data_IF_375235020204
#
_entry.id   IF_375235020204
#
_cell.length_a   1.000
_cell.length_b   1.000
_cell.length_c   1.000
_cell.angle_alpha   90.00
_cell.angle_beta   90.00
_cell.angle_gamma   90.00
#
_symmetry.space_group_name_H-M   'P 1'
#
loop_
_entity.id
_entity.type
_entity.pdbx_description
1 polymer ?
#
# COMPACT_ATOMS: atom_id res chain seq x y z
N UNK A 1 -4.24 -12.91 9.03
CA UNK A 1 -5.53 -12.97 8.28
C UNK A 1 -6.69 -12.61 8.65
N UNK A 2 -7.08 -11.85 7.25
CA UNK A 2 -8.68 -10.90 7.73
C UNK A 2 -9.93 -12.02 7.03
N UNK A 3 -10.73 -12.29 7.54
CA UNK A 3 -12.13 -12.85 7.35
C UNK A 3 -13.60 -11.70 7.26
N UNK A 4 -13.57 -11.79 6.07
CA UNK A 4 -14.76 -11.08 6.16
C UNK A 4 -16.28 -11.61 5.83
N UNK A 5 -16.58 -11.92 6.85
CA UNK A 5 -18.49 -12.68 7.31
C UNK A 5 -19.19 -11.44 5.98
N UNK A 6 -18.89 -9.67 5.71
CA UNK A 6 -19.85 -8.97 5.27
C UNK A 6 -19.07 -7.59 5.54
N UNK A 7 -18.60 -6.95 4.11
CA UNK A 7 -18.37 -5.44 4.19
C UNK A 7 -18.92 -5.05 2.45
N UNK A 8 -20.28 -4.34 3.02
CA UNK A 8 -20.95 -3.89 1.87
C UNK A 8 -21.15 -5.18 0.74
N UNK A 9 -21.07 -5.13 -0.40
CA UNK A 9 -21.60 -6.08 -1.05
C UNK A 9 -20.49 -7.73 -1.46
N UNK A 10 -19.16 -6.99 -0.42
CA UNK A 10 -18.54 -8.30 -0.27
C UNK A 10 -19.16 -9.44 0.66
N UNK A 11 -19.43 -10.66 0.62
CA UNK A 11 -19.41 -11.84 1.20
C UNK A 11 -18.41 -13.09 1.80
N UNK A 12 -18.22 -13.60 2.76
CA UNK A 12 -17.39 -14.34 2.68
C UNK A 12 -16.07 -14.73 2.22
N UNK A 13 -15.67 -13.77 2.78
CA UNK A 13 -14.01 -13.78 1.85
C UNK A 13 -12.91 -14.08 2.51
N UNK A 14 -11.65 -14.41 2.35
CA UNK A 14 -10.58 -14.35 3.44
C UNK A 14 -9.27 -13.84 2.78
N UNK A 15 -8.72 -12.74 3.19
CA UNK A 15 -7.61 -11.75 2.49
C UNK A 15 -6.60 -12.15 3.85
N UNK A 16 -5.16 -12.73 2.86
CA UNK A 16 -3.89 -12.55 3.67
C UNK A 16 -3.30 -11.22 3.52
N UNK A 17 -2.56 -10.56 4.35
CA UNK A 17 -1.98 -9.13 4.35
C UNK A 17 -1.03 -9.90 4.00
N UNK A 18 -0.06 -9.12 2.87
CA UNK A 18 0.61 -9.21 2.01
C UNK A 18 1.92 -8.13 1.82
N UNK A 19 3.00 -7.86 1.24
CA UNK A 19 3.79 -6.62 0.61
C UNK A 19 2.93 -6.01 -0.71
N UNK A 20 2.73 -6.76 -1.20
CA UNK A 20 2.39 -6.21 -2.74
C UNK A 20 0.84 -7.09 -2.50
N UNK A 21 -0.18 -6.14 -2.54
CA UNK A 21 -1.94 -6.59 -2.96
C UNK A 21 -2.35 -6.09 -3.92
N UNK A 22 -3.05 -7.10 -4.55
CA UNK A 22 -3.36 -6.30 -5.83
C UNK A 22 -4.85 -7.06 -6.31
N UNK A 23 -5.69 -5.85 -6.37
CA UNK A 23 -7.02 -6.12 -6.48
C UNK A 23 -7.82 -5.77 -7.82
N UNK A 24 -7.93 -6.87 -8.46
CA UNK A 24 -8.33 -6.44 -10.04
C UNK A 24 -10.49 -7.22 -10.09
N UNK A 25 -10.73 -7.01 -11.20
CA UNK A 25 -12.29 -7.01 -11.27
C UNK A 25 -13.10 -6.17 -11.55
N UNK A 26 -14.40 -6.24 -12.39
CA UNK A 26 -15.37 -5.49 -13.17
C UNK A 26 -15.28 -3.97 -11.39
N UNK A 27 -15.83 -2.70 -12.42
CA UNK A 27 -16.16 -1.62 -11.45
C UNK A 27 -17.32 -2.08 -10.25
N UNK A 28 -17.61 -1.28 -9.21
CA UNK A 28 -18.66 -1.60 -8.06
C UNK A 28 -18.30 -2.55 -7.18
N UNK A 29 -17.42 -3.64 -7.51
CA UNK A 29 -17.26 -4.82 -6.52
C UNK A 29 -16.68 -5.12 -5.16
N UNK A 30 -16.39 -3.10 -4.61
CA UNK A 30 -15.83 -3.16 -3.47
C UNK A 30 -13.86 -3.08 -3.85
N UNK A 31 -13.37 -3.26 -4.75
CA UNK A 31 -11.81 -3.24 -4.80
C UNK A 31 -11.10 -2.47 -3.69
N UNK A 32 -11.86 -1.14 -3.96
CA UNK A 32 -11.33 0.25 -3.04
C UNK A 32 -11.72 0.02 -1.76
N UNK A 33 -12.90 -1.04 -1.10
CA UNK A 33 -12.86 -1.15 0.22
C UNK A 33 -12.11 -2.20 0.51
N UNK A 34 -11.27 -3.37 -0.21
CA UNK A 34 -10.46 -4.63 0.19
C UNK A 34 -8.97 -3.50 0.13
N UNK A 35 -8.75 -2.96 -0.93
CA UNK A 35 -7.39 -1.84 -0.97
C UNK A 35 -7.37 -1.36 0.52
N UNK A 36 -8.23 -0.44 0.85
CA UNK A 36 -8.01 0.28 1.85
C UNK A 36 -8.05 -0.37 3.09
N UNK A 37 -9.14 -1.81 3.44
CA UNK A 37 -9.20 -2.38 4.55
C UNK A 37 -7.77 -3.25 4.58
N UNK A 38 -7.09 -3.92 3.93
CA UNK A 38 -5.33 -3.95 3.58
C UNK A 38 -4.66 -2.88 4.10
N UNK A 39 -4.81 -1.75 3.49
CA UNK A 39 -3.96 -0.57 4.21
C UNK A 39 -4.06 0.16 5.08
N UNK A 40 -5.22 -0.02 6.03
CA UNK A 40 -5.28 -0.38 7.42
C UNK A 40 -3.95 -0.71 8.30
N UNK A 41 -3.77 -1.89 7.96
CA UNK A 41 -2.77 -2.85 8.68
C UNK A 41 -1.15 -2.05 8.56
N UNK A 42 -1.03 -0.92 7.66
CA UNK A 42 0.27 -0.55 6.99
C UNK A 42 -0.01 1.14 7.78
N UNK A 43 -1.04 1.58 7.91
CA UNK A 43 -1.66 2.75 8.72
C UNK A 43 -1.80 2.74 10.54
N UNK A 44 -2.14 1.74 10.28
CA UNK A 44 -2.40 2.05 12.05
C UNK A 44 -1.50 1.70 12.69
N UNK A 45 0.41 1.53 12.27
CA UNK A 45 1.06 1.76 12.42
C UNK A 45 1.89 3.20 12.90
N UNK A 46 1.67 3.78 12.01
CA UNK A 46 1.54 5.44 12.00
C UNK A 46 0.73 6.33 12.69
N UNK A 47 -0.15 5.50 13.12
CA UNK A 47 -1.11 6.47 13.25
C UNK A 47 -0.71 6.09 15.11
N UNK A 48 -0.07 6.84 16.02
CA UNK A 48 -0.10 6.63 17.74
C UNK A 48 -1.54 6.75 18.05
N UNK A 49 -2.49 7.84 17.39
CA UNK A 49 -3.91 8.22 17.99
C UNK A 49 -4.62 7.00 18.23
N UNK A 50 -4.60 6.00 17.25
CA UNK A 50 -5.48 4.97 17.35
C UNK A 50 -5.27 3.79 18.44
N UNK A 51 -3.97 3.26 18.26
CA UNK A 51 -3.23 2.46 19.44
C UNK A 51 -3.52 3.47 20.95
N UNK A 52 -3.33 4.61 20.69
CA UNK A 52 -3.93 5.01 22.22
C UNK A 52 -5.20 5.26 22.38
N UNK A 53 -5.81 5.37 21.64
CA UNK A 53 -7.51 5.06 21.81
C UNK A 53 -7.87 3.11 22.56
N UNK A 54 -7.05 2.26 22.00
CA UNK A 54 -7.11 1.09 22.50
C UNK A 54 -6.42 1.04 24.18
N UNK A 55 -5.22 1.83 24.00
CA UNK A 55 -4.75 1.57 25.30
C UNK A 55 -5.83 2.49 26.64
N UNK A 56 -6.00 3.41 26.46
CA UNK A 56 -6.59 4.05 26.92
C UNK A 56 -8.82 3.47 27.24
N UNK A 57 -8.85 2.73 26.24
CA UNK A 57 -9.98 1.67 26.00
C UNK A 57 -10.35 0.78 27.19
N UNK A 58 -8.89 0.75 27.72
CA UNK A 58 -8.48 -0.67 28.92
C UNK A 58 -8.12 0.18 30.24
N UNK A 59 -8.03 1.38 30.25
CA UNK A 59 -7.57 1.75 31.61
C UNK A 59 -6.32 1.55 32.10
N UNK A 60 -5.26 1.78 30.60
CA UNK A 60 -3.68 1.42 31.00
C UNK A 60 -3.40 2.95 31.33
N UNK A 61 -3.07 3.46 32.36
CA UNK A 61 -2.54 4.60 32.45
C UNK A 61 -0.30 4.92 32.70
N UNK A 62 0.03 4.95 31.66
CA UNK A 62 1.67 4.56 32.19
C UNK A 62 2.15 4.74 33.60
N UNK A 63 1.55 6.06 34.08
CA UNK A 63 2.60 6.81 34.95
C UNK A 63 2.19 6.18 36.06
N UNK A 64 0.77 5.76 36.12
CA UNK A 64 -0.09 5.04 37.91
C UNK A 64 0.62 3.86 37.48
N UNK A 65 0.96 3.00 36.17
CA UNK A 65 1.39 1.65 36.09
C UNK A 65 3.15 1.40 36.53
N UNK A 66 3.48 2.32 36.29
CA UNK A 66 4.71 2.65 36.51
C UNK A 66 5.47 2.02 37.72
N UNK A 67 4.81 2.30 38.84
CA UNK A 67 4.80 1.95 40.11
C UNK A 67 4.44 0.24 40.67
N UNK A 68 3.29 0.28 39.73
CA UNK A 68 3.05 -1.09 39.70
C UNK A 68 3.78 -1.84 39.32
N UNK A 69 4.86 -1.74 38.25
CA UNK A 69 5.43 -2.93 37.24
C UNK A 69 6.57 -2.89 38.45
N UNK A 70 7.27 -1.97 39.71
CA UNK A 70 8.48 -2.44 39.66
C UNK A 70 8.37 -3.50 41.37
N UNK A 71 7.09 -3.33 41.66
CA UNK A 71 6.73 -4.51 42.40
C UNK A 71 6.52 -6.03 42.03
N UNK A 72 5.91 -5.85 40.68
CA UNK A 72 5.47 -7.30 39.97
C UNK A 72 6.06 -7.78 39.25
N UNK A 73 6.99 -7.02 38.43
CA UNK A 73 7.82 -7.85 37.13
C UNK A 73 6.83 -7.30 35.95
N UNK A 74 5.28 -8.33 36.23
CA UNK A 74 4.59 -8.11 34.73
C UNK A 74 3.44 -6.62 34.94
N UNK A 75 3.73 -6.12 33.52
CA UNK A 75 3.05 -4.92 33.51
C UNK A 75 1.78 -4.85 33.01
N UNK A 76 1.50 -5.77 31.83
CA UNK A 76 0.24 -6.24 30.97
C UNK A 76 -0.11 -7.47 30.25
N UNK A 77 -1.50 -7.98 30.77
CA UNK A 77 -1.14 -9.24 29.79
C UNK A 77 -2.26 -8.75 29.02
N UNK A 78 -2.36 -9.07 27.52
CA UNK A 78 -3.21 -8.64 26.42
C UNK A 78 -3.74 -9.87 26.00
N UNK A 79 -5.41 -10.11 26.15
CA UNK A 79 -5.92 -10.86 25.54
C UNK A 79 -5.81 -11.05 23.63
N UNK A 80 -4.99 -11.82 23.41
CA UNK A 80 -5.01 -12.08 21.74
C UNK A 80 -6.87 -11.50 21.25
N UNK A 81 -7.49 -12.47 21.79
CA UNK A 81 -8.93 -12.08 21.13
C UNK A 81 -9.72 -10.69 21.14
N UNK A 82 -9.06 -10.43 22.39
CA UNK A 82 -9.94 -8.97 22.94
C UNK A 82 -8.94 -8.02 21.84
N UNK A 83 -8.12 -8.07 21.82
CA UNK A 83 -7.26 -6.95 20.91
C UNK A 83 -7.54 -7.59 18.78
N UNK A 84 -7.78 -8.95 18.89
CA UNK A 84 -7.66 -9.20 17.05
C UNK A 84 -9.55 -8.32 17.45
N UNK A 85 -10.41 -8.60 18.35
CA UNK A 85 -12.01 -7.64 18.09
C UNK A 85 -11.52 -6.02 17.98
N UNK A 86 -10.76 -5.97 19.03
CA UNK A 86 -10.63 -4.42 18.84
C UNK A 86 -10.13 -4.25 17.24
N UNK A 87 -8.95 -5.00 17.15
CA UNK A 87 -8.65 -4.58 15.31
C UNK A 87 -9.69 -4.35 14.42
N UNK A 88 -10.18 -5.57 14.16
CA UNK A 88 -11.76 -5.27 13.56
C UNK A 88 -12.93 -4.26 13.68
N UNK A 89 -12.96 -3.82 14.77
CA UNK A 89 -13.63 -2.64 15.20
C UNK A 89 -13.20 -1.68 14.58
N UNK A 90 -11.77 -1.42 15.23
CA UNK A 90 -11.39 -0.08 14.58
C UNK A 90 -11.14 0.12 12.82
N UNK A 91 -10.94 -1.06 11.87
CA UNK A 91 -10.46 -1.37 10.91
C UNK A 91 -12.21 -0.89 10.47
N UNK A 92 -13.25 -1.09 10.53
CA UNK A 92 -14.42 -0.41 10.21
C UNK A 92 -14.60 0.74 10.32
N UNK A 93 -14.38 1.43 11.50
CA UNK A 93 -14.01 2.97 11.99
C UNK A 93 -13.19 3.67 10.93
N UNK A 94 -12.19 2.87 10.58
CA UNK A 94 -10.85 3.68 9.55
C UNK A 94 -11.41 4.05 8.38
N UNK A 95 -12.16 2.59 7.63
CA UNK A 95 -13.38 2.38 6.43
C UNK A 95 -14.69 3.64 6.46
N UNK A 96 -15.26 3.60 7.72
CA UNK A 96 -16.09 4.51 7.56
C UNK A 96 -15.47 6.25 7.47
N UNK A 97 -14.33 6.53 7.90
CA UNK A 97 -13.71 7.86 7.94
C UNK A 97 -13.29 7.98 6.48
N UNK A 98 -12.49 6.59 5.60
CA UNK A 98 -11.54 6.94 4.58
C UNK A 98 -12.55 7.23 3.50
N UNK A 99 -13.88 6.62 3.55
CA UNK A 99 -15.19 6.49 2.50
C UNK A 99 -16.45 8.16 3.05
N UNK A 100 -15.99 8.50 4.23
CA UNK A 100 -17.31 9.55 5.07
C UNK A 100 -18.63 8.44 4.87
N UNK A 101 -18.52 7.82 5.25
CA UNK A 101 -19.83 7.23 5.23
C UNK A 101 -20.00 6.40 6.30
N UNK A 102 -20.35 6.81 7.80
CA UNK A 102 -20.29 6.13 9.07
C UNK A 102 -21.43 5.29 8.65
N UNK A 103 -22.42 5.29 7.72
CA UNK A 103 -23.48 3.70 7.77
C UNK A 103 -23.27 2.73 7.11
N UNK A 104 -21.39 2.65 7.26
CA UNK A 104 -21.15 1.46 6.39
C UNK A 104 -21.07 0.92 7.10
N UNK A 105 -21.65 -0.77 7.41
CA UNK A 105 -21.48 -1.42 7.89
C UNK A 105 -20.83 -2.78 7.67
N UNK A 106 -20.06 -3.53 8.26
CA UNK A 106 -18.75 -4.60 8.58
C UNK A 106 -18.83 -5.34 9.24
N UNK A 107 -19.32 -7.08 9.25
CA UNK A 107 -18.77 -7.70 9.92
C UNK A 107 -17.13 -8.33 9.82
N UNK A 108 -16.36 -8.07 10.00
CA UNK A 108 -14.80 -8.41 10.46
C UNK A 108 -14.36 -9.85 11.20
N UNK A 109 -13.54 -10.44 10.97
CA UNK A 109 -12.76 -11.48 11.92
C UNK A 109 -11.12 -11.24 11.56
N UNK A 110 -10.04 -10.14 12.39
CA UNK A 110 -8.58 -10.95 12.24
C UNK A 110 -8.34 -11.47 13.38
N UNK A 111 -7.56 -12.18 12.74
CA UNK A 111 -6.44 -13.55 13.13
C UNK A 111 -5.27 -12.84 12.86
N UNK A 112 -4.62 -12.42 14.07
CA UNK A 112 -3.56 -12.87 14.11
C UNK A 112 -2.18 -13.92 13.57
N UNK A 113 -0.77 -13.43 13.35
CA UNK A 113 -0.16 -14.73 13.05
C UNK A 113 -0.17 -16.24 14.22
N UNK A 114 0.08 -17.07 13.55
CA UNK A 114 -0.14 -18.23 14.61
C UNK A 114 1.48 -18.70 15.59
N UNK A 115 2.16 -17.61 14.95
CA UNK A 115 3.10 -17.70 15.76
C UNK A 115 3.24 -16.91 17.50
N UNK A 116 1.81 -16.16 17.35
CA UNK A 116 1.30 -15.72 18.64
C UNK A 116 -0.09 -16.79 18.89
N UNK A 117 -0.06 -17.77 19.91
CA UNK A 117 -0.54 -18.91 20.11
C UNK A 117 -1.37 -18.72 21.66
N UNK A 118 -0.74 -17.86 22.31
CA UNK A 118 -1.10 -17.18 23.64
C UNK A 118 -1.82 -15.58 23.86
N UNK A 119 -2.17 -15.49 25.50
CA UNK A 119 -1.97 -13.91 25.35
C UNK A 119 -0.63 -13.05 25.46
N UNK A 120 -0.72 -12.13 25.03
CA UNK A 120 0.51 -11.01 24.61
C UNK A 120 1.06 -10.77 26.12
N UNK A 121 2.11 -10.97 26.72
CA UNK A 121 2.38 -10.57 28.07
C UNK A 121 3.74 -9.53 27.56
N UNK A 122 3.76 -8.37 28.36
CA UNK A 122 4.19 -7.20 28.37
C UNK A 122 5.20 -6.92 29.54
N UNK A 123 6.10 -7.32 30.15
CA UNK A 123 6.94 -7.25 30.96
C UNK A 123 7.47 -5.69 30.79
N UNK A 124 7.80 -5.25 31.92
CA UNK A 124 8.78 -3.71 32.20
C UNK A 124 9.54 -3.70 33.01
N UNK A 125 10.82 -2.85 32.56
CA UNK A 125 12.33 -3.29 33.47
C UNK A 125 12.63 -1.68 33.54
N UNK A 126 13.10 -0.76 34.38
CA UNK A 126 13.97 0.11 34.61
C UNK A 126 15.60 -0.40 34.91
N UNK A 127 16.36 0.73 33.92
CA UNK A 127 17.14 0.34 33.95
C UNK A 127 18.06 1.75 34.22
N UNK A 128 18.97 1.96 35.31
CA UNK A 128 19.59 3.19 35.52
C UNK A 128 20.75 2.89 35.46
N UNK A 129 21.54 3.56 34.25
CA UNK A 129 23.09 4.15 34.12
C UNK A 129 23.57 5.10 34.43
N UNK A 130 24.81 4.75 35.35
CA UNK A 130 25.32 6.24 35.65
C UNK A 130 26.03 6.25 36.85
N UNK A 131 26.83 7.62 36.97
CA UNK A 131 27.60 7.97 38.33
C UNK A 131 26.51 8.39 38.92
N UNK A 132 26.61 8.48 40.26
CA UNK A 132 26.00 9.26 41.49
C UNK A 132 25.61 10.54 41.75
N UNK A 133 25.73 11.63 40.33
CA UNK A 133 25.53 13.17 39.96
C UNK A 133 24.77 13.21 39.03
N UNK A 134 24.83 11.98 37.64
CA UNK A 134 24.20 11.62 36.47
C UNK A 134 23.45 10.20 36.21
N UNK A 135 22.25 10.10 36.63
CA UNK A 135 21.56 8.82 36.60
C UNK A 135 20.49 8.97 35.02
N UNK A 136 20.90 8.06 33.70
CA UNK A 136 20.27 7.88 32.98
C UNK A 136 19.02 7.23 33.26
N UNK A 137 17.84 7.22 33.42
CA UNK A 137 16.94 5.77 32.99
C UNK A 137 16.59 5.50 31.79
N UNK A 138 16.51 4.04 31.98
CA UNK A 138 15.76 3.62 30.69
C UNK A 138 15.20 2.99 31.04
N UNK A 139 13.63 2.72 30.06
CA UNK A 139 12.60 1.65 30.06
C UNK A 139 12.95 0.39 28.85
N UNK A 140 13.02 -0.69 29.62
CA UNK A 140 12.64 -2.06 29.27
C UNK A 140 11.61 -2.39 28.70
N UNK A 141 11.35 -2.65 27.72
CA UNK A 141 10.14 -3.47 27.61
C UNK A 141 10.46 -4.42 26.77
N UNK A 142 9.78 -5.79 27.61
CA UNK A 142 9.95 -6.98 26.93
C UNK A 142 8.17 -7.90 26.07
N UNK A 143 8.34 -8.04 24.82
CA UNK A 143 7.14 -8.51 24.79
C UNK A 143 6.82 -9.28 23.13
N UNK A 144 6.45 -10.73 23.49
CA UNK A 144 7.02 -11.93 22.71
C UNK A 144 8.40 -11.89 22.79
N UNK A 145 9.18 -12.30 21.95
CA UNK A 145 10.57 -12.40 21.57
C UNK A 145 10.86 -10.94 21.65
N UNK A 146 10.52 -10.10 21.29
CA UNK A 146 11.48 -8.58 21.31
C UNK A 146 11.28 -7.61 22.66
N UNK A 147 12.55 -7.24 22.68
CA UNK A 147 13.46 -6.39 23.79
C UNK A 147 13.35 -4.85 23.43
N UNK A 148 12.93 -3.73 23.36
CA UNK A 148 12.75 -2.60 23.70
C UNK A 148 13.78 -2.07 24.58
N UNK A 149 14.63 -0.85 24.14
CA UNK A 149 14.92 0.16 24.93
C UNK A 149 15.03 1.21 24.90
N UNK A 150 14.47 2.07 25.65
CA UNK A 150 14.35 3.64 25.11
C UNK A 150 14.80 4.46 26.46
N UNK A 151 15.42 5.42 26.37
CA UNK A 151 15.81 6.68 27.45
C UNK A 151 14.79 7.02 27.69
N UNK A 152 14.28 7.34 29.24
CA UNK A 152 13.34 7.68 29.40
C UNK A 152 13.38 9.95 29.46
N UNK A 153 12.48 10.00 29.16
CA UNK A 153 12.16 11.04 28.14
C UNK A 153 12.49 11.87 27.02
N UNK A 154 12.90 10.58 26.32
CA UNK A 154 13.65 10.84 25.22
C UNK A 154 12.23 10.81 23.60
N UNK A 155 10.67 10.63 24.17
CA UNK A 155 9.95 10.89 23.17
C UNK A 155 8.86 11.82 23.58
N UNK A 156 8.97 13.14 22.55
CA UNK A 156 7.78 14.40 23.54
C UNK A 156 6.63 14.34 23.40
N UNK A 157 6.25 13.38 22.27
CA UNK A 157 5.13 13.40 21.82
C UNK A 157 4.03 12.26 22.34
N UNK A 158 4.88 11.10 22.91
CA UNK A 158 4.06 9.81 23.33
C UNK A 158 5.01 9.52 24.53
N UNK A 159 3.92 8.64 25.15
CA UNK A 159 4.70 7.96 26.45
C UNK A 159 5.81 6.53 25.93
N UNK A 160 6.89 6.89 26.53
CA UNK A 160 7.70 5.41 25.96
C UNK A 160 7.00 4.22 26.26
N UNK A 161 5.95 3.73 26.98
CA UNK A 161 5.14 2.54 27.00
C UNK A 161 4.39 2.79 25.69
N UNK A 162 3.50 3.47 25.47
CA UNK A 162 3.00 3.84 23.83
C UNK A 162 3.22 3.31 22.93
N UNK A 163 4.76 4.01 22.71
CA UNK A 163 5.54 4.08 21.29
C UNK A 163 5.99 2.49 21.70
N UNK A 164 6.66 1.98 22.73
CA UNK A 164 7.39 0.35 22.76
C UNK A 164 6.28 -0.39 22.30
N UNK A 165 4.68 -0.44 23.07
CA UNK A 165 3.88 -1.43 22.76
C UNK A 165 2.98 -1.05 21.64
N UNK A 166 3.06 -0.01 20.82
CA UNK A 166 2.96 -0.15 19.15
C UNK A 166 3.97 -0.63 18.50
N UNK A 167 5.43 -0.49 18.20
CA UNK A 167 6.24 -1.00 18.10
C UNK A 167 6.08 -2.29 17.99
N UNK A 168 6.25 -3.23 19.41
CA UNK A 168 5.87 -4.31 19.61
C UNK A 168 5.00 -5.11 19.02
N UNK A 169 3.78 -4.51 18.85
CA UNK A 169 2.41 -4.88 18.46
C UNK A 169 2.42 -5.31 16.93
N UNK A 170 3.07 -4.22 16.45
CA UNK A 170 3.10 -3.78 14.82
C UNK A 170 3.89 -5.16 14.37
N UNK A 171 5.04 -5.07 14.84
CA UNK A 171 7.06 -6.12 14.35
C UNK A 171 6.35 -7.62 14.63
N UNK A 172 5.05 -7.89 15.09
CA UNK A 172 4.12 -9.36 16.05
C UNK A 172 3.27 -9.10 14.70
N UNK A 173 2.72 -8.52 14.08
CA UNK A 173 1.82 -8.38 13.40
C UNK A 173 1.87 -7.95 12.28
N UNK A 174 2.93 -8.01 11.62
CA UNK A 174 3.20 -8.05 10.33
C UNK A 174 4.48 -8.38 9.99
N UNK A 175 5.03 -9.25 10.92
CA UNK A 175 6.49 -9.89 10.62
C UNK A 175 7.63 -9.01 10.26
N UNK A 176 8.35 -9.00 9.17
CA UNK A 176 9.49 -8.41 8.73
C UNK A 176 9.36 -7.53 8.27
N UNK A 177 7.70 -6.46 8.41
CA UNK A 177 7.81 -5.20 8.21
C UNK A 177 8.25 -3.92 9.01
N UNK A 178 9.77 -4.31 9.50
CA UNK A 178 10.91 -3.57 10.59
C UNK A 178 11.06 -2.16 10.25
N UNK A 179 10.63 -1.69 8.74
CA UNK A 179 10.98 -0.25 7.93
C UNK A 179 10.32 0.52 7.38
N UNK A 180 9.10 -0.14 8.17
CA UNK A 180 8.11 0.97 7.83
C UNK A 180 8.39 2.51 8.08
N UNK A 181 8.46 3.52 7.47
CA UNK A 181 8.69 4.80 8.12
C UNK A 181 7.47 5.93 7.55
N UNK A 182 6.32 5.73 6.92
CA UNK A 182 5.23 6.39 6.03
C UNK A 182 4.37 5.99 5.71
N UNK A 183 2.88 6.56 5.29
CA UNK A 183 2.24 5.80 4.46
C UNK A 183 1.42 6.56 3.46
N UNK A 184 1.49 6.54 2.40
CA UNK A 184 1.11 7.37 0.93
C UNK A 184 -0.14 6.83 0.44
N UNK A 185 -1.42 7.77 -0.06
CA UNK A 185 -2.77 7.34 -0.63
C UNK A 185 -2.54 8.19 -2.06
N UNK A 186 -2.80 7.22 -2.52
CA UNK A 186 -3.03 7.74 -4.31
C UNK A 186 -4.53 7.62 -4.52
N UNK A 187 -5.21 8.25 -4.56
CA UNK A 187 -7.11 7.89 -5.29
C UNK A 187 -6.84 7.93 -6.49
N UNK A 188 -7.85 7.68 -6.82
CA UNK A 188 -8.02 7.34 -8.45
C UNK A 188 -8.09 8.44 -9.60
N UNK A 189 -8.21 9.83 -9.00
CA UNK A 189 -8.44 11.47 -9.60
C UNK A 189 -7.32 12.08 -8.25
N UNK A 190 -5.96 12.28 -9.11
CA UNK A 190 -5.18 12.59 -8.53
C UNK A 190 -4.48 14.27 -8.97
N UNK A 191 -4.92 14.80 -9.88
CA UNK A 191 -4.65 15.54 -10.99
C UNK A 191 -5.36 17.07 -10.01
N UNK A 192 -6.23 16.85 -10.19
CA UNK A 192 -7.33 18.11 -9.68
C UNK A 192 -6.58 18.63 -8.23
N UNK A 193 -6.30 17.90 -7.03
CA UNK A 193 -5.72 18.47 -5.89
C UNK A 193 -4.07 19.27 -5.96
N UNK A 194 -3.75 18.45 -7.39
CA UNK A 194 -2.13 19.46 -7.55
C UNK A 194 -2.52 20.66 -7.70
N UNK A 195 -3.89 21.25 -8.52
CA UNK A 195 -3.83 22.42 -8.99
C UNK A 195 -5.34 23.37 -8.51
N UNK A 196 -5.66 22.88 -7.62
CA UNK A 196 -7.08 23.37 -7.36
C UNK A 196 -7.55 23.33 -5.58
N UNK A 197 -7.71 24.43 -4.52
CA UNK A 197 -7.40 24.51 -3.25
C UNK A 197 -8.92 23.65 -2.87
N UNK A 198 -9.05 21.95 -3.04
CA UNK A 198 -10.13 21.38 -2.52
C UNK A 198 -10.52 21.28 -1.32
N UNK A 199 -11.30 21.38 -0.30
CA UNK A 199 -11.80 20.83 1.00
C UNK A 199 -12.09 19.20 0.86
N UNK A 200 -11.16 18.53 1.58
CA UNK A 200 -11.83 17.22 1.08
C UNK A 200 -12.76 16.58 1.85
N UNK A 201 -13.87 15.62 1.64
CA UNK A 201 -15.29 15.43 2.25
C UNK A 201 -14.60 13.91 2.55
N UNK A 202 -13.89 13.20 1.89
CA UNK A 202 -13.29 11.74 2.74
C UNK A 202 -11.78 12.08 3.30
N UNK A 203 -11.59 10.72 3.88
CA UNK A 203 -10.79 10.59 4.80
C UNK A 203 -9.44 9.77 3.95
N UNK A 204 -9.91 9.53 2.89
CA UNK A 204 -9.20 9.10 1.30
C UNK A 204 -8.71 10.53 0.62
N UNK A 205 -9.06 11.41 0.06
CA UNK A 205 -8.76 12.91 -0.41
C UNK A 205 -7.99 13.74 0.88
N UNK A 206 -8.17 13.36 1.89
CA UNK A 206 -7.76 14.23 3.46
C UNK A 206 -6.04 13.32 3.72
N UNK A 207 -6.15 12.29 3.23
CA UNK A 207 -4.99 11.69 3.68
C UNK A 207 -4.14 12.35 1.89
N UNK A 208 -4.54 12.24 0.88
CA UNK A 208 -3.81 12.44 -0.19
C UNK A 208 -3.29 13.82 0.21
N UNK A 209 -4.48 14.83 0.35
CA UNK A 209 -4.16 16.10 0.45
C UNK A 209 -2.72 16.37 1.58
N UNK A 210 -2.42 15.75 2.94
CA UNK A 210 -1.77 16.01 3.71
C UNK A 210 -0.04 15.27 2.81
N UNK A 211 -0.56 14.00 2.11
CA UNK A 211 0.47 13.22 1.22
C UNK A 211 1.18 14.27 0.10
N UNK A 212 0.46 15.11 -0.29
CA UNK A 212 1.19 16.63 -1.28
C UNK A 212 1.97 16.97 -0.51
N UNK A 213 1.31 17.81 0.40
CA UNK A 213 1.66 18.79 1.12
C UNK A 213 2.75 18.26 2.00
N UNK A 214 3.53 17.04 2.42
CA UNK A 214 4.41 16.49 2.87
C UNK A 214 5.51 16.29 2.06
N UNK A 215 5.42 15.88 0.58
CA UNK A 215 5.63 15.53 -0.44
C UNK A 215 6.34 17.23 -1.03
N UNK A 216 5.97 17.84 -0.96
CA UNK A 216 5.95 19.44 -1.29
C UNK A 216 6.83 19.97 -0.51
N UNK A 217 6.94 19.80 0.19
CA UNK A 217 7.85 20.62 1.17
C UNK A 217 9.15 19.89 1.77
N UNK A 218 9.69 18.64 1.04
CA UNK A 218 10.84 17.75 1.29
C UNK A 218 11.34 18.19 0.52
N UNK A 219 12.70 18.59 0.31
CA UNK A 219 13.64 18.77 -0.36
C UNK A 219 14.02 17.47 -1.05
N UNK A 220 14.35 17.49 -2.36
CA UNK A 220 14.97 16.33 -3.25
C UNK A 220 16.14 15.36 -2.74
N UNK A 221 16.04 14.00 -2.23
CA UNK A 221 17.37 13.32 -2.70
C UNK A 221 17.57 12.39 -3.29
N UNK A 222 18.13 13.06 -4.62
CA UNK A 222 18.30 12.37 -5.39
C UNK A 222 19.29 10.83 -5.44
N UNK A 223 20.15 10.66 -4.36
CA UNK A 223 20.95 9.67 -4.07
C UNK A 223 20.20 8.20 -3.53
N UNK A 224 18.97 8.05 -3.65
CA UNK A 224 17.98 7.49 -2.91
C UNK A 224 17.19 6.82 -4.19
N UNK A 225 17.10 6.81 -5.21
CA UNK A 225 16.40 6.83 -6.54
C UNK A 225 17.61 6.33 -7.40
N UNK A 226 16.39 5.22 -8.05
CA UNK A 226 17.64 3.91 -9.11
C UNK A 226 17.66 5.15 -10.17
N UNK A 227 18.38 5.05 -11.37
CA UNK A 227 18.55 5.61 -12.26
C UNK A 227 17.44 5.21 -13.47
N UNK A 228 17.20 3.82 -13.04
CA UNK A 228 16.24 2.90 -13.99
C UNK A 228 14.65 3.20 -13.98
N UNK A 229 14.19 3.51 -12.26
CA UNK A 229 13.07 4.45 -11.96
C UNK A 229 12.89 6.20 -12.52
N UNK A 230 13.50 6.62 -12.75
CA UNK A 230 13.95 7.96 -13.07
C UNK A 230 13.45 8.03 -14.43
N UNK A 231 14.32 7.55 -15.16
CA UNK A 231 14.47 7.01 -16.17
C UNK A 231 12.95 6.67 -16.94
N UNK A 232 12.15 6.26 -16.08
CA UNK A 232 10.83 5.40 -16.81
C UNK A 232 10.01 6.98 -16.41
N UNK A 233 10.26 7.57 -15.33
CA UNK A 233 9.18 8.74 -15.13
C UNK A 233 9.52 9.91 -16.10
N UNK A 234 10.65 10.14 -16.49
CA UNK A 234 10.93 11.07 -17.33
C UNK A 234 10.34 10.70 -18.33
N UNK A 235 9.94 9.47 -19.28
CA UNK A 235 9.58 8.81 -20.50
C UNK A 235 8.45 8.69 -20.15
N UNK A 236 7.83 8.70 -19.01
CA UNK A 236 6.01 8.87 -19.04
C UNK A 236 5.06 9.95 -19.14
N UNK A 237 6.02 10.97 -18.27
CA UNK A 237 5.94 12.44 -18.23
C UNK A 237 6.33 13.15 -19.91
N UNK A 238 6.91 12.80 -20.72
CA UNK A 238 7.96 13.34 -21.48
C UNK A 238 8.66 14.71 -20.95
N UNK A 239 8.92 14.87 -19.62
CA UNK A 239 9.36 15.95 -19.48
C UNK A 239 9.83 15.33 -17.70
N UNK A 240 9.79 16.92 -16.68
CA UNK A 240 9.92 16.81 -15.08
C UNK A 240 8.99 17.41 -14.44
N UNK A 241 8.61 16.85 -13.28
CA UNK A 241 7.87 17.76 -12.41
C UNK A 241 8.46 18.04 -11.05
N UNK A 242 8.22 19.40 -10.81
CA UNK A 242 8.76 19.99 -9.68
C UNK A 242 8.26 20.67 -8.93
N UNK A 243 8.34 21.15 -7.92
CA UNK A 243 8.37 22.49 -6.77
C UNK A 243 9.19 23.56 -6.72
N UNK A 244 8.14 25.10 -7.06
CA UNK A 244 9.38 25.94 -6.82
C UNK A 244 8.33 27.17 -5.88
N UNK A 245 8.74 27.46 -4.94
CA UNK A 245 7.98 28.98 -4.44
C UNK A 245 6.78 28.40 -3.82
N UNK A 246 6.55 26.86 -3.81
CA UNK A 246 5.26 25.86 -3.36
C UNK A 246 4.46 25.96 -4.69
N UNK A 247 4.53 26.17 -5.66
CA UNK A 247 3.80 25.44 -7.00
C UNK A 247 4.15 24.62 -7.94
N UNK A 248 3.81 23.91 -7.98
CA UNK A 248 4.13 22.71 -8.78
C UNK A 248 4.15 22.90 -10.20
N UNK A 249 5.58 22.62 -10.98
CA UNK A 249 6.14 23.62 -12.73
C UNK A 249 6.28 21.63 -13.26
N UNK A 250 5.68 21.70 -14.38
CA UNK A 250 6.17 21.07 -15.59
C UNK A 250 7.06 21.58 -16.29
N UNK A 251 8.50 20.39 -16.44
CA UNK A 251 9.43 21.20 -17.20
C UNK A 251 9.72 20.03 -18.54
N UNK A 252 9.72 20.54 -19.61
CA UNK A 252 9.87 19.45 -20.93
C UNK A 252 10.46 20.88 -22.03
N UNK A 253 11.03 19.63 -22.95
CA UNK A 253 12.42 20.54 -23.80
C UNK A 253 11.60 21.82 -24.29
N UNK A 254 10.68 21.97 -24.65
CA UNK A 254 9.94 23.28 -24.72
C UNK A 254 9.92 24.64 -24.11
N UNK A 255 10.28 24.05 -23.00
CA UNK A 255 10.25 25.21 -21.95
C UNK A 255 9.21 24.71 -20.31
N UNK A 256 8.53 25.55 -19.74
CA UNK A 256 8.53 25.35 -18.20
C UNK A 256 6.88 25.86 -18.43
N UNK A 257 6.23 25.58 -17.54
CA UNK A 257 4.63 25.48 -17.27
C UNK A 257 4.07 25.62 -15.70
N UNK A 258 3.05 26.07 -15.42
CA UNK A 258 2.52 25.11 -14.08
C UNK A 258 2.04 23.96 -14.81
N UNK A 259 1.79 22.98 -13.73
CA UNK A 259 1.10 21.95 -13.84
C UNK A 259 -0.40 21.85 -13.59
N UNK A 260 -0.87 22.81 -13.61
CA UNK A 260 -2.48 23.26 -13.81
C UNK A 260 -2.46 23.34 -15.24
N UNK A 261 -1.48 23.99 -16.15
CA UNK A 261 -1.39 24.05 -17.60
C UNK A 261 -0.92 22.37 -18.65
N UNK A 262 -0.79 21.53 -17.49
CA UNK A 262 -0.27 20.26 -17.92
C UNK A 262 -1.39 19.16 -18.73
N UNK A 263 -1.20 18.20 -18.93
CA UNK A 263 -1.88 17.47 -19.41
C UNK A 263 -2.22 16.55 -18.50
N UNK A 264 -3.72 16.20 -18.61
CA UNK A 264 -4.24 15.33 -17.46
C UNK A 264 -3.69 13.89 -17.02
N UNK A 265 -2.95 13.36 -18.09
CA UNK A 265 -2.28 12.02 -17.72
C UNK A 265 -0.90 12.67 -16.75
N UNK A 266 -0.20 14.02 -17.06
CA UNK A 266 0.89 14.61 -16.51
C UNK A 266 0.60 14.79 -15.28
N UNK A 267 -0.91 15.54 -15.12
CA UNK A 267 -1.17 15.44 -13.77
C UNK A 267 -1.23 14.49 -12.56
N UNK A 268 -1.82 13.26 -13.56
CA UNK A 268 -1.85 11.90 -12.90
C UNK A 268 -0.82 11.26 -12.18
N UNK A 269 0.37 11.24 -12.85
CA UNK A 269 1.74 11.02 -12.84
C UNK A 269 2.35 11.81 -11.48
N UNK A 270 2.31 12.87 -12.07
CA UNK A 270 2.87 14.34 -11.29
C UNK A 270 3.14 14.05 -9.55
N UNK A 271 2.16 13.51 -8.46
CA UNK A 271 2.47 13.52 -7.41
C UNK A 271 3.45 11.77 -7.18
N UNK A 272 3.60 11.03 -8.05
CA UNK A 272 4.20 9.86 -7.87
C UNK A 272 5.54 9.84 -8.00
N UNK A 273 5.89 10.90 -9.17
CA UNK A 273 7.02 11.60 -9.48
C UNK A 273 7.86 12.36 -8.30
N UNK A 274 7.07 13.07 -7.68
CA UNK A 274 7.43 13.70 -6.90
C UNK A 274 7.64 13.40 -5.51
N UNK A 275 6.82 12.11 -5.31
CA UNK A 275 7.03 10.81 -4.49
C UNK A 275 8.75 10.36 -4.46
N UNK A 276 8.65 10.06 -5.85
CA UNK A 276 10.27 8.95 -5.89
C UNK A 276 11.57 9.98 -5.61
N UNK A 277 11.06 11.30 -6.07
CA UNK A 277 12.01 12.27 -5.64
C UNK A 277 12.64 12.71 -4.43
N UNK A 278 11.70 12.46 -3.42
CA UNK A 278 11.66 12.90 -2.24
C UNK A 278 11.32 11.96 -1.04
N UNK A 279 11.54 10.38 -1.41
CA UNK A 279 11.13 9.96 -0.39
C UNK A 279 11.79 8.36 -0.27
N UNK A 280 12.34 7.91 0.19
CA UNK A 280 12.65 6.70 0.30
C UNK A 280 11.85 5.58 0.04
N UNK A 281 11.67 5.25 -1.27
CA UNK A 281 10.51 4.35 -1.38
C UNK A 281 10.56 2.65 -0.77
N UNK A 282 11.58 2.44 -0.40
CA UNK A 282 11.41 0.79 0.31
C UNK A 282 11.13 1.24 1.85
N UNK A 283 10.74 2.19 1.96
CA UNK A 283 10.49 2.48 3.68
C UNK A 283 8.94 2.70 3.89
N UNK A 284 8.22 2.65 2.64
CA UNK A 284 6.50 3.42 2.80
C UNK A 284 6.09 1.89 2.23
N UNK A 285 5.01 2.23 2.76
CA UNK A 285 3.62 1.65 2.15
C UNK A 285 2.53 2.37 1.76
N UNK A 286 1.70 1.76 0.90
CA UNK A 286 1.12 2.64 -0.41
C UNK A 286 -0.29 2.20 -1.12
N UNK A 287 -1.01 2.95 -0.45
CA UNK A 287 -2.51 2.58 -1.40
C UNK A 287 -2.40 3.80 -2.88
N UNK A 288 -2.97 2.91 -3.87
CA UNK A 288 -2.69 3.48 -5.04
C UNK A 288 -3.99 3.03 -5.39
N UNK A 289 -4.94 3.86 -6.23
CA UNK A 289 -6.29 3.23 -6.62
C UNK A 289 -5.99 3.50 -8.40
N UNK A 290 -6.19 2.88 -8.55
CA UNK A 290 -6.15 2.63 -10.26
C UNK A 290 -5.25 3.82 -11.23
N UNK A 291 -3.61 3.45 -10.89
CA UNK A 291 -2.81 3.65 -11.48
C UNK A 291 -2.62 4.11 -12.77
N UNK A 292 -3.49 3.41 -13.42
CA UNK A 292 -3.61 3.49 -14.66
C UNK A 292 -4.84 4.44 -15.42
N UNK A 293 -5.44 5.17 -13.94
CA UNK A 293 -6.17 6.17 -14.59
C UNK A 293 -5.59 7.18 -15.48
N UNK A 294 -6.37 7.51 -16.33
CA UNK A 294 -6.53 8.69 -17.41
C UNK A 294 -4.93 8.63 -18.41
N UNK A 295 -4.82 7.38 -18.25
CA UNK A 295 -3.37 6.93 -19.16
C UNK A 295 -4.04 6.22 -20.59
N UNK A 296 -3.35 6.81 -21.55
CA UNK A 296 -3.41 5.91 -22.95
C UNK A 296 -2.87 4.54 -22.46
N UNK A 297 -3.48 3.19 -23.55
CA UNK A 297 -2.79 1.94 -23.39
C UNK A 297 -1.36 1.65 -23.12
N UNK A 298 -0.35 2.25 -23.78
CA UNK A 298 1.04 2.84 -24.04
C UNK A 298 1.57 3.03 -22.19
N UNK A 299 1.44 3.88 -22.18
CA UNK A 299 1.71 4.36 -20.52
C UNK A 299 1.05 4.04 -19.65
N UNK A 300 -0.33 3.18 -19.70
CA UNK A 300 -0.58 2.05 -18.58
C UNK A 300 0.23 1.02 -18.63
N UNK A 301 0.90 0.48 -19.40
CA UNK A 301 2.11 -0.69 -19.45
C UNK A 301 3.17 0.18 -19.20
N UNK A 302 3.23 1.03 -19.21
CA UNK A 302 5.13 1.73 -18.28
C UNK A 302 4.27 2.26 -16.96
N UNK A 303 3.51 2.30 -16.56
CA UNK A 303 2.77 2.60 -15.39
C UNK A 303 3.39 1.32 -14.47
N UNK A 304 2.85 -0.21 -15.15
CA UNK A 304 3.51 -1.49 -14.65
C UNK A 304 5.32 -1.53 -14.53
N UNK A 305 5.61 -1.13 -15.50
CA UNK A 305 7.01 -0.86 -15.46
C UNK A 305 7.52 0.04 -14.28
N UNK A 306 7.16 1.43 -14.07
CA UNK A 306 7.16 2.31 -12.86
C UNK A 306 6.72 1.52 -11.59
N UNK A 307 5.74 0.84 -11.37
CA UNK A 307 5.24 0.00 -9.88
C UNK A 307 6.51 -1.18 -10.04
N UNK A 308 6.84 -1.70 -10.80
CA UNK A 308 7.95 -3.01 -10.46
C UNK A 308 8.63 -2.61 -10.28
N UNK A 309 9.27 -1.16 -9.87
CA UNK A 309 10.40 -0.78 -9.54
C UNK A 309 10.17 -0.62 -8.04
N UNK A 310 8.99 0.05 -7.67
CA UNK A 310 8.56 0.01 -6.13
C UNK A 310 8.71 -1.42 -5.64
N UNK A 311 8.15 -2.37 -6.21
CA UNK A 311 8.51 -3.61 -6.17
C UNK A 311 9.17 -4.00 -5.66
N UNK A 312 10.49 -4.12 -6.28
CA UNK A 312 12.01 -4.59 -6.47
C UNK A 312 12.67 -3.61 -5.37
N UNK A 313 12.17 -2.36 -4.92
CA UNK A 313 12.81 -1.22 -4.18
C UNK A 313 12.09 -2.11 -2.43
N UNK A 314 11.34 -2.84 -2.80
CA UNK A 314 10.57 -3.24 -1.40
C UNK A 314 9.58 -2.77 -0.57
N UNK A 315 8.78 -1.71 -1.26
CA UNK A 315 7.52 -0.77 -1.22
C UNK A 315 6.28 -1.67 -0.77
N UNK A 316 5.60 -1.77 0.31
CA UNK A 316 4.84 -2.41 0.91
C UNK A 316 3.32 -0.83 -0.18
N UNK A 317 2.07 -2.37 -1.12
CA UNK A 317 1.27 -1.61 -1.48
C UNK A 317 0.09 -2.15 -1.87
N UNK A 318 -0.77 -1.42 -2.03
CA UNK A 318 -2.28 -2.08 -2.26
C UNK A 318 -3.20 -1.47 -3.47
N UNK A 319 -3.04 -1.72 -4.45
CA UNK A 319 -3.45 -1.56 -5.86
C UNK A 319 -4.98 -1.58 -6.48
N UNK A 320 -5.36 -1.23 -6.62
CA UNK A 320 -6.72 -1.56 -7.59
C UNK A 320 -6.80 -1.12 -8.85
N UNK A 321 -6.95 -2.31 -9.63
CA UNK A 321 -6.74 -2.05 -11.13
C UNK A 321 -8.09 -2.20 -11.93
N UNK A 322 -8.45 -1.40 -13.05
CA UNK A 322 -9.14 -2.27 -14.13
C UNK A 322 -8.47 -1.98 -16.05
N UNK A 323 -7.34 -2.50 -15.73
CA UNK A 323 -6.85 -2.49 -16.82
C UNK A 323 -6.20 -3.52 -17.08
N UNK A 324 -6.77 -4.23 -18.18
CA UNK A 324 -5.83 -5.10 -18.54
C UNK A 324 -4.42 -5.13 -19.31
N UNK A 325 -4.16 -4.02 -19.83
CA UNK A 325 -2.71 -3.58 -20.06
C UNK A 325 -1.67 -3.62 -19.23
N UNK A 326 -2.31 -3.06 -17.95
CA UNK A 326 -1.59 -2.78 -16.67
C UNK A 326 -1.44 -4.10 -16.33
N UNK A 327 -2.47 -5.26 -16.22
CA UNK A 327 -2.27 -6.83 -15.70
C UNK A 327 -1.23 -7.59 -16.54
N UNK A 328 -1.37 -7.31 -17.61
CA UNK A 328 -0.95 -8.02 -19.09
C UNK A 328 0.73 -7.42 -18.96
N UNK A 329 1.18 -6.55 -18.76
CA UNK A 329 2.78 -5.92 -18.62
C UNK A 329 2.94 -6.61 -17.12
N UNK A 330 2.36 -6.44 -16.26
CA UNK A 330 2.69 -7.02 -14.60
C UNK A 330 2.56 -8.66 -14.89
N UNK A 331 2.55 -9.51 -15.55
CA UNK A 331 2.57 -10.57 -16.09
C UNK A 331 3.37 -11.08 -16.64
N UNK A 332 3.75 -10.10 -17.70
CA UNK A 332 5.24 -9.90 -18.61
C UNK A 332 6.20 -10.50 -17.89
N UNK A 333 6.51 -9.01 -16.79
CA UNK A 333 7.31 -8.61 -15.95
C UNK A 333 7.70 -9.74 -15.22
N UNK A 334 6.19 -10.20 -13.97
CA UNK A 334 6.69 -12.10 -13.07
C UNK A 334 7.44 -12.80 -14.51
N UNK A 335 6.93 -13.05 -15.41
CA UNK A 335 7.64 -14.29 -16.48
C UNK A 335 9.07 -14.20 -16.64
N UNK A 336 9.13 -12.65 -16.73
CA UNK A 336 10.77 -12.48 -16.71
C UNK A 336 11.89 -12.81 -15.56
N UNK A 337 10.67 -12.22 -14.09
CA UNK A 337 11.69 -13.06 -13.25
C UNK A 337 12.03 -14.75 -13.33
N UNK A 338 10.45 -15.46 -13.81
CA UNK A 338 11.25 -16.57 -13.85
C UNK A 338 11.92 -17.24 -14.95
N UNK A 339 11.75 -16.30 -16.05
CA UNK A 339 13.32 -16.38 -16.79
C UNK A 339 14.54 -16.62 -16.23
N UNK A 340 14.63 -14.75 -15.69
CA UNK A 340 16.21 -15.07 -15.23
C UNK A 340 16.09 -16.08 -14.04
N UNK A 341 15.25 -16.65 -13.08
CA UNK A 341 15.46 -17.46 -12.54
C UNK A 341 15.96 -19.22 -13.26
N UNK A 342 15.71 -19.64 -14.08
CA UNK A 342 16.10 -20.11 -15.24
C UNK A 342 17.54 -20.10 -15.55
N UNK A 343 17.65 -18.86 -15.89
CA UNK A 343 19.09 -18.69 -16.53
C UNK A 343 19.90 -18.17 -15.41
N UNK A 344 19.59 -18.43 -13.94
CA UNK A 344 20.69 -18.19 -12.75
C UNK A 344 22.32 -18.40 -13.12
N UNK A 345 22.73 -19.59 -14.13
CA UNK A 345 23.76 -19.63 -14.22
C UNK A 345 23.91 -19.22 -15.14
N UNK A 346 23.22 -18.47 -15.91
CA UNK A 346 23.92 -17.80 -17.27
C UNK A 346 23.05 -16.61 -17.66
N UNK A 347 23.30 -15.48 -16.88
CA UNK A 347 22.99 -14.32 -16.76
C UNK A 347 23.51 -13.60 -18.40
N UNK A 348 24.52 -13.71 -19.26
CA UNK A 348 24.25 -13.00 -20.70
C UNK A 348 23.13 -14.12 -21.19
N UNK A 349 23.02 -15.04 -21.15
CA UNK A 349 22.25 -15.83 -22.22
C UNK A 349 20.48 -14.89 -21.60
N UNK A 350 20.37 -14.60 -20.51
CA UNK A 350 19.20 -14.25 -19.78
C UNK A 350 19.53 -12.42 -20.02
N UNK A 351 20.28 -11.98 -20.24
CA UNK A 351 20.71 -10.29 -21.30
C UNK A 351 20.08 -10.49 -22.87
N UNK A 352 21.09 -11.40 -23.25
CA UNK A 352 20.84 -11.72 -24.52
C UNK A 352 19.19 -11.67 -25.41
N UNK A 353 18.88 -12.49 -24.45
CA UNK A 353 16.79 -12.41 -24.52
C UNK A 353 16.21 -11.54 -24.20
N UNK A 354 16.99 -10.84 -23.33
CA UNK A 354 15.76 -9.46 -23.37
C UNK A 354 15.98 -8.55 -23.95
N UNK A 355 17.38 -8.41 -24.60
CA UNK A 355 17.63 -7.66 -25.47
C UNK A 355 16.90 -7.76 -26.79
N UNK A 356 16.98 -9.25 -27.38
CA UNK A 356 16.06 -9.69 -28.69
C UNK A 356 14.59 -9.40 -28.31
N UNK A 357 13.96 -9.12 -26.84
CA UNK A 357 12.54 -8.93 -26.64
C UNK A 357 12.75 -7.67 -26.40
N UNK A 358 13.38 -6.35 -26.52
CA UNK A 358 13.65 -5.41 -26.24
C UNK A 358 12.82 -4.79 -24.72
N UNK A 359 13.09 -5.93 -23.80
CA UNK A 359 12.20 -5.54 -22.73
C UNK A 359 14.03 -5.48 -21.86
N UNK A 360 14.27 -4.21 -20.25
CA UNK A 360 14.77 -3.63 -19.68
C UNK A 360 15.04 -4.80 -18.63
N UNK A 361 16.18 -6.00 -18.37
CA UNK A 361 16.08 -7.00 -17.36
C UNK A 361 16.16 -6.61 -16.24
N UNK A 362 16.21 -5.59 -15.90
CA UNK A 362 15.89 -4.85 -14.36
C UNK A 362 14.83 -4.73 -14.08
N UNK A 363 13.12 -4.93 -14.80
CA UNK A 363 12.37 -4.78 -14.74
C UNK A 363 11.38 -5.75 -14.78
N UNK A 364 11.93 -7.26 -14.22
CA UNK A 364 11.87 -8.35 -13.64
C UNK A 364 10.90 -8.47 -12.17
N UNK A 365 9.86 -9.39 -11.73
CA UNK A 365 9.23 -8.27 -10.59
C UNK A 365 9.25 -10.30 -9.84
N UNK A 366 10.16 -9.71 -8.36
CA UNK A 366 9.60 -10.38 -6.69
C UNK A 366 8.19 -10.95 -7.43
N UNK A 367 7.72 -11.94 -7.87
CA UNK A 367 6.09 -12.32 -7.69
C UNK A 367 5.66 -12.95 -6.54
N UNK A 368 6.69 -13.90 -5.75
CA UNK A 368 6.32 -13.88 -4.24
C UNK A 368 5.54 -12.83 -3.69
N UNK A 369 6.50 -12.02 -3.88
CA UNK A 369 5.92 -11.07 -2.77
C UNK A 369 4.40 -10.38 -3.29
N UNK A 370 3.78 -10.72 -3.99
CA UNK A 370 2.33 -10.58 -4.71
C UNK A 370 1.57 -11.63 -4.40
N UNK A 371 0.79 -10.65 -3.66
CA UNK A 371 -1.06 -11.83 -3.76
C UNK A 371 -1.76 -10.81 -4.52
N UNK A 372 -2.15 -11.40 -5.36
CA UNK A 372 -3.67 -11.14 -6.22
C UNK A 372 -4.67 -11.69 -6.05
N UNK A 373 -5.85 -10.88 -5.73
CA UNK A 373 -7.27 -11.09 -5.77
C UNK A 373 -8.51 -10.81 -6.87
N UNK A 374 -8.95 -11.99 -7.36
CA UNK A 374 -10.07 -11.30 -8.36
C UNK A 374 -11.24 -11.01 -7.75
N UNK A 375 -12.18 -9.87 -7.94
CA UNK A 375 -13.74 -9.95 -7.32
C UNK A 375 -13.94 -9.72 -8.82
N UNK A 376 -15.23 -11.07 -7.98
CA UNK A 376 -16.55 -11.29 -8.91
C UNK A 376 -17.88 -11.27 -8.54
N UNK A 377 -18.72 -11.31 -9.25
CA UNK A 377 -20.08 -10.76 -9.05
C UNK A 377 -20.87 -12.32 -8.71
N UNK A 378 -21.34 -12.55 -7.72
CA UNK A 378 -22.65 -13.40 -7.34
C UNK A 378 -23.69 -13.36 -8.29
N UNK A 379 -24.42 -14.89 -8.29
CA UNK A 379 -25.82 -14.78 -8.95
C UNK A 379 -26.85 -14.08 -8.29
N UNK A 380 -26.24 -13.86 -6.85
CA UNK A 380 -27.15 -13.23 -5.61
C UNK A 380 -27.14 -11.78 -5.70
N UNK A 381 -26.22 -11.23 -6.27
CA UNK A 381 -25.16 -9.94 -6.36
C UNK A 381 -24.50 -9.48 -5.36
N UNK A 382 -23.94 -10.63 -4.42
CA UNK A 382 -23.14 -10.27 -3.88
C UNK A 382 -21.58 -10.07 -4.70
N UNK A 383 -20.90 -9.91 -3.73
CA UNK A 383 -19.45 -10.08 -4.70
C UNK A 383 -18.52 -11.23 -3.66
N UNK A 384 -17.91 -12.18 -4.64
CA UNK A 384 -16.69 -12.65 -3.82
C UNK A 384 -15.49 -12.08 -4.07
N UNK A 385 -14.51 -12.77 -3.05
CA UNK A 385 -13.08 -12.53 -3.71
C UNK A 385 -12.07 -13.57 -3.43
N UNK A 386 -11.81 -13.71 -4.76
CA UNK A 386 -10.54 -15.25 -4.77
C UNK A 386 -8.89 -14.86 -4.69
N UNK A 387 -8.19 -15.64 -3.98
CA UNK A 387 -7.11 -15.31 -4.01
C UNK A 387 -6.48 -16.32 -4.76
N UNK A 388 -5.45 -15.63 -6.16
CA UNK A 388 -5.35 -15.96 -7.15
C UNK A 388 -4.01 -16.69 -7.01
N UNK A 389 -3.69 -17.50 -7.96
CA UNK A 389 -2.96 -18.82 -8.09
C UNK A 389 -1.52 -17.58 -9.17
N UNK A 390 -0.62 -17.07 -8.15
CA UNK A 390 0.20 -15.99 -8.69
C UNK A 390 1.05 -16.84 -10.05
N UNK A 391 1.82 -17.86 -9.72
CA UNK A 391 2.70 -18.54 -10.52
C UNK A 391 1.98 -18.79 -12.31
N UNK A 392 0.21 -18.58 -12.54
CA UNK A 392 -0.44 -18.90 -13.33
C UNK A 392 -0.54 -17.50 -14.01
N UNK A 393 -0.17 -16.55 -13.56
CA UNK A 393 -0.38 -14.78 -13.54
C UNK A 393 -1.88 -14.34 -13.15
N UNK A 394 -1.82 -12.75 -12.92
CA UNK A 394 -2.76 -12.08 -12.76
C UNK A 394 -3.70 -12.52 -13.73
N UNK A 395 -5.36 -12.93 -13.44
CA UNK A 395 -5.90 -13.11 -14.59
C UNK A 395 -7.30 -11.77 -15.10
N UNK A 396 -7.03 -11.98 -16.10
CA UNK A 396 -7.71 -10.88 -16.94
C UNK A 396 -9.09 -11.27 -17.49
N UNK A 397 -9.70 -12.17 -16.87
CA UNK A 397 -10.83 -12.76 -18.11
C UNK A 397 -12.05 -12.07 -18.72
N UNK A 398 -12.05 -10.80 -17.44
CA UNK A 398 -13.59 -10.20 -17.75
C UNK A 398 -13.11 -9.38 -19.02
N UNK A 399 -11.31 -8.44 -19.27
CA UNK A 399 -11.45 -7.92 -20.55
C UNK A 399 -11.20 -8.77 -21.74
N UNK A 400 -11.12 -10.08 -21.30
CA UNK A 400 -10.66 -10.93 -22.86
C UNK A 400 -11.79 -10.93 -23.71
N UNK A 401 -13.25 -11.45 -22.27
CA UNK A 401 -13.98 -11.54 -22.96
C UNK A 401 -14.60 -10.20 -23.86
N UNK A 402 -14.80 -9.23 -22.56
CA UNK A 402 -15.21 -7.89 -23.91
C UNK A 402 -14.71 -7.68 -25.15
N UNK A 403 -13.18 -7.88 -25.59
CA UNK A 403 -12.78 -7.83 -26.75
C UNK A 403 -13.13 -8.85 -27.74
N UNK A 404 -13.14 -10.23 -27.07
CA UNK A 404 -14.26 -11.51 -27.88
C UNK A 404 -15.36 -10.86 -28.40
N UNK A 405 -16.42 -10.50 -27.35
CA UNK A 405 -18.36 -9.98 -27.69
C UNK A 405 -17.66 -8.89 -28.53
N UNK A 406 -16.89 -7.79 -28.84
CA UNK A 406 -16.49 -7.25 -29.76
C UNK A 406 -16.15 -7.56 -31.14
N UNK A 407 -15.06 -8.09 -31.01
CA UNK A 407 -14.85 -9.10 -32.23
C UNK A 407 -15.90 -9.84 -32.68
N UNK A 408 -16.56 -10.61 -31.85
CA UNK A 408 -17.63 -11.18 -32.55
C UNK A 408 -18.57 -10.47 -33.13
N UNK A 409 -19.11 -9.42 -32.66
CA UNK A 409 -20.14 -8.36 -32.94
C UNK A 409 -19.86 -7.65 -34.45
N UNK A 410 -18.15 -7.00 -34.66
CA UNK A 410 -17.45 -6.58 -35.38
C UNK A 410 -17.38 -7.39 -36.39
N UNK A 411 -17.57 -8.90 -36.47
CA UNK A 411 -17.26 -9.57 -37.41
C UNK A 411 -18.08 -10.02 -38.11
N UNK A 412 -19.61 -10.10 -37.38
CA UNK A 412 -20.78 -10.14 -37.60
C UNK A 412 -21.71 -9.26 -38.66
N UNK A 413 -21.18 -7.86 -37.95
CA UNK A 413 -21.92 -6.88 -39.03
C UNK A 413 -21.09 -6.50 -40.41
N UNK A 414 -19.74 -6.88 -40.15
CA UNK A 414 -18.90 -7.04 -41.79
C UNK A 414 -19.52 -8.22 -42.70
N UNK A 415 -19.84 -8.98 -41.81
CA UNK A 415 -20.65 -9.98 -42.88
C UNK A 415 -21.83 -10.01 -43.48
N UNK A 416 -22.63 -9.26 -43.06
CA UNK A 416 -24.01 -9.15 -43.07
C UNK A 416 -23.77 -7.94 -44.19
N UNK A 417 -22.73 -7.03 -44.19
CA UNK A 417 -22.58 -5.99 -44.86
C UNK A 417 -22.22 -6.63 -46.44
N UNK A 418 -21.08 -7.71 -46.11
CA UNK A 418 -20.60 -7.96 -47.71
C UNK A 418 -21.71 -9.09 -48.31
N UNK A 419 -21.92 -9.80 -47.45
CA UNK A 419 -22.85 -11.08 -47.78
C UNK A 419 -24.50 -10.76 -48.77
N UNK A 420 -24.87 -9.46 -48.07
CA UNK A 420 -26.25 -8.60 -48.49
C UNK A 420 -27.65 -9.45 -48.42
N UNK A 421 -27.40 -10.65 -47.53
CA UNK A 421 -28.27 -11.48 -47.42
C UNK A 421 -29.08 -11.53 -45.99
N UNK A 422 -29.80 -11.02 -46.01
CA UNK A 422 -31.28 -11.46 -44.55
C UNK A 422 -30.64 -12.62 -44.89
#
# INVERSE_FOLDING_TARGET
MVYIKQLGAIKDSAIEISPVMLFSGESGLGKSYLAMLCHYFFYILQDAKRINRYIESKGWNFSEMRNSFRDTGVAITISKQDFEDWLAADCISYLQWMLNNEGLKGELSIRLPNDIDEDIVVRYEEEILGLVDKEDVYIKLYMLDLTYRIKDGSIESESPFAFLFRHGLIQNILGDFKNLEDTFVFPPSRGPMLTEEIIPKTGLYDRYKKTIHKIGRVNPHPETVSENLRRLLSKILEGKVDTKDGEYLYSTEHGELPISAAAASVREIAPLALLVERTNISKVAMLIEEPEAHLHPIKQRMMADILSCFINAGTYMQITTHSDYFLRRLNELMDLKKLSQRYIENTEKYVDICNKLQINSALSVEYNKISAYLLSRRNDGTTQVTKQDIDKGVPFASFSQAIDDSLCVGFNIKKYLTDGTI
#
